data_IF_579388796539
#
_entry.id   IF_579388796539
#
_cell.length_a   1.000
_cell.length_b   1.000
_cell.length_c   1.000
_cell.angle_alpha   90.00
_cell.angle_beta   90.00
_cell.angle_gamma   90.00
#
_symmetry.space_group_name_H-M   'P 1'
#
loop_
_entity.id
_entity.type
_entity.pdbx_description
1 polymer ?
#
# COMPACT_ATOMS: atom_id res chain seq x y z
N UNK A 1 -21.48 1.91 6.12
CA UNK A 1 -21.47 1.03 4.34
C UNK A 1 -20.12 0.29 4.80
N UNK A 2 -19.83 -0.76 4.42
CA UNK A 2 -18.83 -1.98 4.70
C UNK A 2 -18.35 -1.65 3.48
N UNK A 3 -16.60 -1.90 3.10
CA UNK A 3 -15.67 -1.81 1.96
C UNK A 3 -15.09 -3.06 2.83
N UNK A 4 -15.37 -3.98 1.32
CA UNK A 4 -14.30 -4.90 1.85
C UNK A 4 -13.05 -5.09 0.65
N UNK A 5 -11.62 -4.92 0.80
CA UNK A 5 -10.73 -4.98 -0.11
C UNK A 5 -9.50 -5.88 -0.11
N UNK A 6 -9.76 -6.86 -1.29
CA UNK A 6 -8.76 -8.48 -0.78
C UNK A 6 -7.93 -8.28 -2.08
N UNK A 7 -6.94 -8.72 -2.64
CA UNK A 7 -5.92 -8.50 -3.43
C UNK A 7 -6.42 -10.65 -4.14
N UNK A 8 -6.41 -10.55 -5.37
CA UNK A 8 -7.18 -11.89 -6.29
C UNK A 8 -6.90 -11.95 -7.42
N UNK A 9 -6.33 -13.01 -8.01
CA UNK A 9 -6.58 -13.67 -9.22
C UNK A 9 -7.81 -14.07 -9.96
N UNK A 10 -8.25 -13.55 -10.94
CA UNK A 10 -9.45 -14.04 -11.83
C UNK A 10 -8.56 -15.20 -12.47
N UNK A 11 -9.32 -16.78 -12.08
CA UNK A 11 -8.89 -18.31 -12.93
C UNK A 11 -9.63 -17.77 -14.22
N UNK A 12 -9.04 -19.39 -15.14
CA UNK A 12 -8.97 -19.25 -16.23
C UNK A 12 -10.42 -19.61 -17.01
N UNK A 13 -11.24 -19.47 -16.13
CA UNK A 13 -13.09 -19.44 -16.40
C UNK A 13 -13.81 -18.17 -16.05
N UNK A 14 -13.13 -17.29 -15.79
CA UNK A 14 -13.58 -15.98 -15.54
C UNK A 14 -13.71 -16.05 -13.54
N UNK A 15 -13.70 -16.86 -13.13
CA UNK A 15 -14.43 -17.25 -11.57
C UNK A 15 -13.23 -16.49 -11.11
N UNK A 16 -13.98 -15.44 -9.85
CA UNK A 16 -13.25 -14.52 -8.36
C UNK A 16 -13.35 -15.72 -7.78
N UNK A 17 -12.34 -15.86 -6.41
CA UNK A 17 -12.77 -16.42 -5.03
C UNK A 17 -12.33 -15.54 -4.62
N UNK A 18 -14.08 -15.43 -3.58
CA UNK A 18 -13.95 -14.01 -2.75
C UNK A 18 -13.52 -14.70 -1.36
N UNK A 19 -13.10 -14.57 -0.41
CA UNK A 19 -12.44 -15.03 1.12
C UNK A 19 -13.74 -15.36 1.72
N UNK A 20 -13.85 -16.35 2.76
CA UNK A 20 -14.95 -15.96 3.33
C UNK A 20 -15.39 -14.97 4.49
N UNK A 21 -17.02 -14.49 4.03
CA UNK A 21 -17.09 -12.86 4.49
C UNK A 21 -18.70 -13.64 5.49
N UNK A 22 -18.86 -13.76 6.83
CA UNK A 22 -19.51 -14.41 7.42
C UNK A 22 -21.08 -13.41 7.20
N UNK A 23 -20.38 -12.02 7.80
CA UNK A 23 -21.01 -11.26 7.37
C UNK A 23 -22.13 -11.03 6.55
N UNK A 24 -21.25 -11.37 5.23
CA UNK A 24 -22.50 -11.36 4.15
C UNK A 24 -22.88 -12.84 3.68
N UNK A 25 -23.50 -13.54 4.30
CA UNK A 25 -23.55 -14.57 3.86
C UNK A 25 -25.25 -14.27 3.78
N UNK A 26 -25.98 -14.71 2.40
CA UNK A 26 -27.20 -14.78 1.63
C UNK A 26 -27.73 -12.58 1.63
N UNK A 27 -26.85 -12.43 1.69
CA UNK A 27 -26.73 -11.04 1.48
C UNK A 27 -26.64 -10.46 -0.11
N UNK A 28 -27.02 -9.08 -0.58
CA UNK A 28 -27.37 -8.79 -2.34
C UNK A 28 -26.06 -7.86 -1.90
N UNK A 29 -24.65 -7.82 -2.93
CA UNK A 29 -23.51 -7.09 -2.56
C UNK A 29 -23.32 -6.66 -3.95
N UNK A 30 -22.69 -5.84 -4.01
CA UNK A 30 -22.08 -4.98 -5.45
C UNK A 30 -20.86 -5.15 -5.35
N UNK A 31 -20.01 -5.49 -6.09
CA UNK A 31 -18.56 -5.96 -6.37
C UNK A 31 -17.52 -5.18 -7.21
N UNK A 32 -16.73 -4.43 -6.97
CA UNK A 32 -16.05 -3.49 -8.22
C UNK A 32 -14.54 -4.09 -8.08
N UNK A 33 -14.85 -4.77 -9.63
CA UNK A 33 -13.71 -5.21 -9.81
C UNK A 33 -12.82 -4.24 -10.54
N UNK A 34 -11.12 -4.04 -10.19
CA UNK A 34 -10.01 -2.81 -10.46
C UNK A 34 -8.73 -4.00 -10.83
N UNK A 35 -8.70 -4.22 -12.17
CA UNK A 35 -7.45 -5.01 -13.02
C UNK A 35 -6.12 -4.38 -12.49
N UNK A 36 -5.67 -4.97 -11.47
CA UNK A 36 -4.04 -4.36 -11.15
C UNK A 36 -3.46 -4.57 -12.98
N UNK A 37 -2.91 -3.69 -13.25
CA UNK A 37 -1.98 -3.59 -14.28
C UNK A 37 -0.76 -4.29 -13.48
N UNK A 38 -0.23 -4.99 -13.84
CA UNK A 38 1.36 -5.61 -13.30
C UNK A 38 2.26 -4.56 -14.43
N UNK A 39 2.55 -3.64 -13.63
CA UNK A 39 3.51 -3.01 -13.87
C UNK A 39 5.03 -4.44 -14.28
N UNK A 40 4.96 -4.99 -15.37
CA UNK A 40 5.83 -5.52 -15.28
C UNK A 40 7.08 -4.08 -15.60
N UNK A 41 7.56 -4.22 -14.89
CA UNK A 41 9.10 -3.59 -14.83
C UNK A 41 8.92 -2.35 -16.04
N UNK A 42 8.72 -1.61 -16.20
CA UNK A 42 9.35 -0.47 -16.21
C UNK A 42 10.68 -0.34 -15.58
N UNK A 43 11.81 -1.05 -16.18
CA UNK A 43 12.80 -0.81 -15.73
C UNK A 43 12.73 0.21 -14.24
N UNK A 44 12.65 0.13 -12.83
CA UNK A 44 12.77 1.44 -11.99
C UNK A 44 14.04 1.46 -12.26
N UNK A 45 14.93 2.53 -13.33
CA UNK A 45 16.42 3.07 -12.99
C UNK A 45 16.68 3.30 -11.23
N UNK A 46 17.25 1.94 -11.08
CA UNK A 46 17.86 1.80 -9.50
C UNK A 46 18.35 3.19 -9.29
N UNK A 47 17.59 4.18 -8.83
CA UNK A 47 17.98 5.60 -8.26
C UNK A 47 16.71 6.43 -8.14
N UNK A 48 15.46 6.02 -7.31
CA UNK A 48 14.64 6.97 -6.53
C UNK A 48 15.36 7.10 -5.80
N UNK A 49 16.15 8.05 -5.03
CA UNK A 49 16.90 8.60 -4.13
C UNK A 49 16.22 9.51 -2.94
N UNK A 50 16.66 8.99 -1.50
CA UNK A 50 15.71 9.74 -0.66
C UNK A 50 15.50 11.31 -0.60
N UNK A 51 16.31 11.84 -1.89
CA UNK A 51 15.91 13.46 -2.02
C UNK A 51 14.89 13.35 -2.94
N UNK A 52 14.92 12.67 -3.58
CA UNK A 52 13.74 12.74 -4.42
C UNK A 52 12.36 12.42 -4.44
N UNK A 53 12.08 11.21 -3.22
CA UNK A 53 11.06 10.98 -2.54
C UNK A 53 10.58 12.23 -1.46
N UNK A 54 11.94 12.80 -0.51
CA UNK A 54 11.46 13.95 0.35
C UNK A 54 11.37 15.20 -0.47
N UNK A 55 11.92 15.55 -1.91
CA UNK A 55 11.66 17.02 -2.38
C UNK A 55 9.75 16.67 -2.81
N UNK A 56 9.16 15.52 -3.31
CA UNK A 56 8.13 15.44 -3.85
C UNK A 56 7.18 15.59 -2.43
N UNK A 57 7.33 15.00 -1.42
CA UNK A 57 6.67 14.99 0.03
C UNK A 57 7.12 16.37 0.83
N UNK A 58 7.95 17.41 0.60
CA UNK A 58 8.29 18.28 1.16
C UNK A 58 7.02 19.32 1.41
N UNK A 59 6.37 19.16 0.00
CA UNK A 59 5.02 20.29 -0.01
C UNK A 59 3.94 19.77 1.20
N UNK A 60 3.64 18.53 1.45
CA UNK A 60 2.69 18.01 2.54
C UNK A 60 3.20 18.25 3.89
N UNK A 61 4.43 18.29 3.97
CA UNK A 61 5.36 18.17 5.18
C UNK A 61 6.14 19.18 5.50
N UNK A 62 5.29 20.75 4.86
CA UNK A 62 5.72 21.93 5.35
C UNK A 62 5.44 22.55 6.93
N UNK A 63 4.72 21.64 7.86
CA UNK A 63 4.75 22.48 9.20
C UNK A 63 5.47 21.09 10.14
N UNK A 64 5.75 19.71 9.13
CA UNK A 64 6.42 18.80 10.53
C UNK A 64 7.98 19.14 10.46
N UNK A 65 8.41 19.55 11.67
CA UNK A 65 10.15 19.67 11.93
C UNK A 65 10.66 18.22 11.49
N UNK A 66 10.95 17.45 10.73
CA UNK A 66 11.44 16.71 10.26
C UNK A 66 12.28 16.05 10.61
N UNK A 67 13.27 17.14 11.74
CA UNK A 67 14.40 16.86 11.96
C UNK A 67 14.93 16.34 13.56
N UNK A 68 13.80 16.20 13.87
CA UNK A 68 13.21 15.35 15.52
C UNK A 68 12.87 14.17 15.20
N UNK A 69 12.46 13.89 13.86
CA UNK A 69 11.70 12.61 13.99
C UNK A 69 13.45 11.96 13.08
N UNK A 70 14.26 11.94 12.80
CA UNK A 70 15.20 11.55 12.08
C UNK A 70 16.08 10.78 13.20
N UNK A 71 16.08 11.72 14.46
CA UNK A 71 16.56 11.36 16.01
C UNK A 71 16.16 10.31 16.38
N UNK A 72 14.68 10.21 16.57
CA UNK A 72 13.64 9.70 17.34
C UNK A 72 13.80 7.76 16.73
N UNK A 73 13.90 8.14 14.80
CA UNK A 73 13.64 6.79 14.21
C UNK A 73 15.13 5.96 14.57
N UNK A 74 16.29 7.21 14.08
CA UNK A 74 17.55 6.15 14.51
C UNK A 74 17.73 5.43 16.18
N UNK A 75 17.03 6.13 17.30
CA UNK A 75 16.99 5.38 18.60
C UNK A 75 16.24 4.21 18.44
N UNK A 76 15.30 4.73 17.88
CA UNK A 76 13.75 3.00 17.83
C UNK A 76 14.48 1.98 17.04
N UNK A 77 15.33 1.85 15.61
CA UNK A 77 16.22 0.88 15.44
C UNK A 77 17.10 0.18 15.69
N UNK A 78 17.76 1.09 16.71
CA UNK A 78 19.10 0.73 17.81
C UNK A 78 18.99 -0.11 18.41
N UNK A 79 17.41 0.04 19.58
CA UNK A 79 17.11 -0.02 20.59
C UNK A 79 16.12 -2.07 20.24
N UNK A 80 15.99 -2.09 18.66
CA UNK A 80 15.18 -3.56 18.31
C UNK A 80 15.91 -4.20 17.46
N UNK A 81 16.98 -3.25 17.43
CA UNK A 81 18.18 -4.70 16.48
C UNK A 81 19.28 -5.09 17.70
N UNK A 82 19.34 -4.84 18.79
CA UNK A 82 20.45 -4.82 19.78
C UNK A 82 19.86 -6.19 20.37
#
# INVERSE_FOLDING_TARGET
MDAYKFETTVQKDGIIKIPEIRNLINQRVEVFIVEKKNHQNNTIPAEFSFEEFSRKWRGFLKGAKIEKYKNDHIKYLQEKYQ
#
